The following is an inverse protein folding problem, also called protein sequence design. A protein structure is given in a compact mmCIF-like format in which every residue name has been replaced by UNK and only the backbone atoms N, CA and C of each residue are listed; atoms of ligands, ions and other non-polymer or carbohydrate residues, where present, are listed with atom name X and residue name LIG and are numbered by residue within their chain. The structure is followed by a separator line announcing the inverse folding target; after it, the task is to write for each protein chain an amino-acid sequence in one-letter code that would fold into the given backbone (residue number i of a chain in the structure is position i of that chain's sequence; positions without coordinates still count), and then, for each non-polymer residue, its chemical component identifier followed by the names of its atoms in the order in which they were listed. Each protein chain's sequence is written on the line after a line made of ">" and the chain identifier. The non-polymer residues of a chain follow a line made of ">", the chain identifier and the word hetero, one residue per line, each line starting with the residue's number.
data_IF_289970646294
#
_entry.id   IF_289970646294
#
_cell.length_a   1.000
_cell.length_b   1.000
_cell.length_c   1.000
_cell.angle_alpha   90.00
_cell.angle_beta   90.00
_cell.angle_gamma   90.00
#
_symmetry.space_group_name_H-M   'P 1'
#
loop_
_entity.id
_entity.type
_entity.pdbx_description
1 polymer ?
#
# COMPACT_ATOMS: atom_id res chain seq x y z
N UNK A 1 40.03 27.83 13.10
CA UNK A 1 39.35 27.14 12.26
C UNK A 1 38.89 26.05 11.77
N UNK A 2 37.93 25.19 11.29
CA UNK A 2 37.79 23.94 10.84
C UNK A 2 37.74 22.42 11.48
N UNK A 3 37.46 22.75 12.90
CA UNK A 3 36.78 21.29 13.43
C UNK A 3 35.24 21.52 13.72
N UNK A 4 35.05 22.76 14.03
CA UNK A 4 33.56 22.79 14.93
C UNK A 4 32.62 23.28 13.20
N UNK A 5 33.25 23.46 11.64
CA UNK A 5 32.17 23.50 10.82
C UNK A 5 31.93 21.82 10.28
N UNK A 6 33.33 21.15 10.08
CA UNK A 6 32.96 20.01 9.84
C UNK A 6 31.80 18.73 10.88
N UNK A 7 31.93 19.13 12.04
CA UNK A 7 31.47 18.92 13.23
C UNK A 7 29.66 19.11 13.33
N UNK A 8 29.61 20.42 12.98
CA UNK A 8 28.25 20.90 12.52
C UNK A 8 27.77 20.17 11.39
N UNK A 9 28.51 20.24 10.00
CA UNK A 9 28.12 18.97 8.82
C UNK A 9 27.89 17.98 9.03
N UNK A 10 28.28 17.43 9.96
CA UNK A 10 28.42 16.11 10.30
C UNK A 10 27.07 15.49 11.30
N UNK A 11 26.19 16.73 11.85
CA UNK A 11 25.42 16.70 13.03
C UNK A 11 23.95 17.25 11.80
N UNK A 12 24.62 18.03 11.09
CA UNK A 12 23.47 18.36 9.84
C UNK A 12 22.99 17.35 9.02
N UNK A 13 24.37 16.80 8.87
CA UNK A 13 23.81 15.11 7.97
C UNK A 13 23.19 14.13 8.60
N UNK A 14 23.37 13.92 10.22
CA UNK A 14 22.50 13.15 10.89
C UNK A 14 21.30 13.70 11.54
N UNK A 15 21.02 14.63 11.34
CA UNK A 15 19.50 15.27 11.44
C UNK A 15 18.78 14.84 10.06
N UNK A 16 19.62 14.85 8.86
CA UNK A 16 18.31 14.69 7.88
C UNK A 16 18.61 13.71 7.51
N UNK A 17 18.55 12.01 8.37
CA UNK A 17 17.96 10.53 8.47
C UNK A 17 17.14 10.32 8.92
N UNK A 18 16.85 11.06 9.75
CA UNK A 18 15.35 10.47 10.27
C UNK A 18 13.82 10.47 9.71
N UNK A 19 13.74 9.67 8.83
CA UNK A 19 12.47 10.01 8.15
C UNK A 19 11.67 9.14 8.98
N UNK A 20 10.97 9.64 9.80
CA UNK A 20 9.72 9.35 10.65
C UNK A 20 8.29 8.73 9.66
N UNK A 21 8.83 8.42 8.83
CA UNK A 21 7.53 7.67 8.02
C UNK A 21 8.07 6.87 7.20
N UNK A 22 7.29 6.54 6.13
CA UNK A 22 7.31 5.16 5.44
C UNK A 22 8.44 5.58 4.18
N UNK A 23 8.75 4.16 3.35
CA UNK A 23 9.82 4.86 2.68
C UNK A 23 8.87 5.73 1.12
N UNK A 24 9.82 6.32 0.35
CA UNK A 24 9.43 7.37 -0.82
C UNK A 24 9.19 6.82 -1.47
N UNK A 25 9.14 5.36 -2.07
CA UNK A 25 8.39 4.63 -2.99
C UNK A 25 6.93 4.30 -2.34
N UNK A 26 6.95 3.79 -1.40
CA UNK A 26 5.90 3.36 -0.53
C UNK A 26 4.79 4.68 -0.78
N UNK A 27 5.35 5.79 -0.13
CA UNK A 27 4.45 6.95 0.07
C UNK A 27 4.08 6.99 -1.47
N UNK A 28 5.21 7.53 -2.45
CA UNK A 28 4.13 7.32 -3.76
C UNK A 28 3.81 6.08 -4.66
N UNK A 29 3.59 4.47 -4.30
CA UNK A 29 2.92 3.99 -4.46
C UNK A 29 1.62 4.11 -3.51
N UNK A 30 1.81 5.10 -2.91
CA UNK A 30 -0.17 5.31 -2.03
C UNK A 30 -1.04 6.40 -3.12
N UNK A 31 -0.24 6.93 -3.13
CA UNK A 31 -0.59 8.07 -3.86
C UNK A 31 -0.86 7.55 -5.90
N UNK A 32 -0.36 6.96 -6.15
CA UNK A 32 -0.54 6.23 -7.47
C UNK A 32 -1.90 5.24 -6.91
N UNK A 33 -2.23 4.42 -6.23
CA UNK A 33 -3.45 3.81 -5.73
C UNK A 33 -4.17 4.96 -5.58
N UNK A 34 -4.25 5.76 -4.84
CA UNK A 34 -5.28 6.81 -4.33
C UNK A 34 -5.50 7.27 -5.79
N UNK A 35 -4.97 7.49 -6.34
CA UNK A 35 -5.18 8.28 -8.24
C UNK A 35 -5.93 7.25 -8.88
N UNK A 36 -5.33 6.40 -9.12
CA UNK A 36 -5.89 4.72 -9.95
C UNK A 36 -7.57 4.80 -8.87
N UNK A 37 -8.10 4.82 -7.82
CA UNK A 37 -9.38 4.55 -7.62
C UNK A 37 -9.90 5.53 -7.74
N UNK A 38 -9.83 6.91 -6.94
CA UNK A 38 -10.41 8.10 -8.08
C UNK A 38 -10.36 7.80 -9.34
N UNK A 39 -10.27 7.45 -10.40
CA UNK A 39 -10.54 7.33 -11.46
C UNK A 39 -11.38 6.41 -11.94
N UNK A 40 -11.74 5.19 -11.16
CA UNK A 40 -12.77 4.12 -10.99
C UNK A 40 -13.84 5.22 -11.07
N UNK A 41 -14.15 6.11 -10.21
CA UNK A 41 -15.16 6.80 -9.92
C UNK A 41 -14.87 7.73 -9.17
N UNK A 42 -15.58 9.05 -9.55
CA UNK A 42 -15.33 10.30 -8.16
C UNK A 42 -16.56 9.85 -7.59
N UNK A 43 -16.23 9.00 -6.43
CA UNK A 43 -17.54 9.21 -5.18
C UNK A 43 -17.08 10.17 -4.36
N UNK A 44 -17.73 11.20 -3.71
CA UNK A 44 -17.26 12.25 -2.84
C UNK A 44 -16.93 11.42 -1.79
N UNK A 45 -17.58 10.10 -1.40
CA UNK A 45 -16.96 9.29 -0.12
C UNK A 45 -15.52 8.82 -0.25
N UNK A 46 -15.26 8.05 -1.11
CA UNK A 46 -13.76 7.90 -1.94
C UNK A 46 -12.50 9.30 -1.14
N UNK A 47 -12.86 10.05 -1.34
CA UNK A 47 -11.99 11.42 -1.72
C UNK A 47 -11.98 11.68 -0.33
N UNK A 48 -12.76 11.39 0.63
CA UNK A 48 -13.21 11.17 2.29
C UNK A 48 -12.61 10.45 2.93
N UNK A 49 -12.30 9.00 2.45
CA UNK A 49 -11.53 8.30 3.10
C UNK A 49 -10.31 8.08 2.97
N UNK A 50 -10.04 8.74 1.52
CA UNK A 50 -8.32 8.96 1.64
C UNK A 50 -7.93 10.63 1.66
N UNK A 51 -8.84 11.09 2.43
CA UNK A 51 -8.40 12.61 2.68
C UNK A 51 -6.89 12.98 3.41
N UNK A 52 -6.48 11.98 3.92
CA UNK A 52 -5.06 12.30 4.83
C UNK A 52 -4.43 11.32 3.65
N UNK A 53 -3.82 11.22 2.71
CA UNK A 53 -3.33 10.82 1.39
C UNK A 53 -2.55 12.09 0.58
N UNK A 54 -1.99 12.40 1.53
CA UNK A 54 -1.42 14.46 0.97
C UNK A 54 -0.01 14.07 0.14
N UNK A 55 -0.41 14.62 -1.02
CA UNK A 55 0.96 15.28 -1.48
C UNK A 55 1.99 15.95 -1.18
N UNK A 56 2.22 15.78 0.18
CA UNK A 56 3.36 16.32 1.08
C UNK A 56 4.37 15.28 1.12
N UNK A 57 5.64 15.89 0.91
CA UNK A 57 7.17 15.03 0.73
C UNK A 57 7.27 14.82 2.52
N UNK A 58 6.73 15.91 3.43
CA UNK A 58 7.06 15.99 4.82
C UNK A 58 5.43 15.33 5.48
N UNK A 59 5.46 14.33 5.17
CA UNK A 59 4.21 14.07 5.73
C UNK A 59 4.26 12.38 5.64
N UNK A 60 4.24 11.90 6.94
CA UNK A 60 4.28 10.67 7.49
C UNK A 60 3.18 9.55 6.97
N UNK A 61 3.56 8.82 6.04
CA UNK A 61 2.07 8.13 5.41
C UNK A 61 1.67 7.02 6.32
N UNK A 62 2.51 6.80 7.10
CA UNK A 62 2.01 5.57 8.12
C UNK A 62 1.27 6.08 9.81
N UNK A 63 0.90 7.61 9.18
CA UNK A 63 -0.68 7.92 9.99
C UNK A 63 -1.76 8.37 9.26
N UNK A 64 -1.32 7.65 7.76
CA UNK A 64 -2.65 8.11 6.83
C UNK A 64 -4.01 6.96 7.31
N UNK A 65 -4.93 6.95 7.43
CA UNK A 65 -5.98 6.27 7.17
C UNK A 65 -5.91 5.10 6.12
N UNK A 66 -6.26 4.14 6.87
CA UNK A 66 -6.13 2.68 6.33
C UNK A 66 -4.58 2.09 6.09
N UNK A 67 -3.88 2.75 6.42
CA UNK A 67 -1.95 2.63 6.44
C UNK A 67 -1.89 1.61 7.97
N UNK A 68 -1.27 0.87 7.91
CA UNK A 68 0.10 0.40 8.93
C UNK A 68 1.28 -0.07 8.78
N UNK A 69 1.67 0.60 9.31
CA UNK A 69 3.76 0.25 8.94
C UNK A 69 4.08 -0.55 10.28
N UNK A 70 5.19 -0.85 9.78
CA UNK A 70 6.31 -1.72 10.82
C UNK A 70 6.70 -0.92 12.00
N UNK A 71 6.82 -1.34 13.24
CA UNK A 71 6.99 -0.85 14.66
C UNK A 71 8.94 -1.52 15.07
N UNK A 72 9.24 -2.13 14.19
CA UNK A 72 10.45 -2.83 15.00
C UNK A 72 11.78 -2.69 13.72
N UNK A 73 11.60 -1.61 12.61
CA UNK A 73 12.36 -1.52 11.70
C UNK A 73 13.00 0.09 12.01
N UNK A 74 14.31 0.52 11.73
CA UNK A 74 14.57 1.84 12.02
C UNK A 74 14.10 2.62 10.61
N UNK A 75 13.86 1.90 9.68
CA UNK A 75 12.64 2.77 9.13
C UNK A 75 11.55 1.93 8.78
N UNK A 76 10.37 2.58 8.55
CA UNK A 76 9.05 1.94 8.76
C UNK A 76 9.00 1.33 7.17
N UNK A 77 7.95 0.28 7.14
CA UNK A 77 7.33 0.28 6.02
C UNK A 77 5.71 -0.42 6.34
N UNK A 78 5.43 -0.27 4.99
CA UNK A 78 3.87 -0.42 5.17
C UNK A 78 3.73 -1.72 5.05
N UNK A 79 2.79 -2.17 6.02
CA UNK A 79 2.71 -3.69 6.08
C UNK A 79 1.45 -3.88 6.20
N UNK A 80 0.20 -3.18 6.33
CA UNK A 80 -1.18 -3.56 5.80
C UNK A 80 -1.94 -2.46 5.30
N UNK A 81 -2.41 -3.12 4.35
CA UNK A 81 -3.04 -1.65 3.73
C UNK A 81 -4.61 -2.43 3.21
N UNK A 82 -5.64 -1.71 3.66
CA UNK A 82 -6.86 -1.13 3.65
C UNK A 82 -7.79 -0.69 2.55
N UNK A 83 -7.96 -1.26 1.57
CA UNK A 83 -8.49 -1.00 0.26
C UNK A 83 -9.65 -1.47 0.04
N UNK A 84 -10.99 -1.82 1.26
CA UNK A 84 -12.16 -2.64 0.96
C UNK A 84 -12.98 -1.27 0.84
N UNK A 85 -14.43 -1.51 -0.01
CA UNK A 85 -15.24 -0.52 0.27
C UNK A 85 -14.69 0.60 -1.05
N UNK A 86 -13.58 0.67 -1.31
CA UNK A 86 -13.36 1.77 -2.30
C UNK A 86 -13.47 1.90 -3.55
N UNK A 87 -14.12 0.91 -3.87
CA UNK A 87 -14.52 0.85 -5.90
C UNK A 87 -15.71 0.21 -6.03
N UNK A 88 -17.19 0.82 -6.15
CA UNK A 88 -17.90 0.47 -5.66
C UNK A 88 -19.39 0.48 -7.07
N UNK A 89 -17.97 0.77 -7.97
CA UNK A 89 -18.92 1.33 -9.72
C UNK A 89 -17.96 0.39 -10.75
N UNK A 90 -18.65 -0.16 -11.20
CA UNK A 90 -18.24 -1.15 -12.25
C UNK A 90 -17.42 -2.03 -12.48
N UNK A 91 -16.84 -3.29 -13.38
CA UNK A 91 -16.59 -4.53 -12.94
C UNK A 91 -15.00 -4.01 -13.36
N UNK A 92 -13.95 -4.03 -12.72
CA UNK A 92 -12.11 -3.46 -13.04
C UNK A 92 -11.58 -5.24 -12.18
N UNK A 93 -10.58 -4.99 -13.11
CA UNK A 93 -9.87 -5.82 -12.71
C UNK A 93 -8.38 -5.61 -11.64
N UNK A 94 -8.12 -6.59 -10.66
CA UNK A 94 -7.06 -6.57 -9.78
C UNK A 94 -5.76 -5.73 -10.94
N UNK A 95 -5.38 -4.68 -10.83
CA UNK A 95 -4.13 -4.13 -10.98
C UNK A 95 -3.26 -4.40 -10.47
N UNK A 96 -2.08 -5.54 -10.18
CA UNK A 96 -1.23 -6.08 -9.17
C UNK A 96 0.12 -5.37 -8.96
N UNK A 97 0.02 -4.93 -10.44
CA UNK A 97 1.44 -3.55 -10.48
C UNK A 97 1.33 -2.48 -9.67
N UNK A 98 0.41 -2.23 -9.15
CA UNK A 98 0.21 -1.18 -8.11
C UNK A 98 0.68 -1.08 -6.55
N UNK A 99 0.81 -2.68 -6.44
CA UNK A 99 1.42 -3.21 -5.43
C UNK A 99 2.86 -3.39 -5.02
N UNK A 100 3.49 -2.99 -6.36
CA UNK A 100 5.07 -3.72 -6.26
C UNK A 100 5.96 -2.69 -5.31
N UNK A 101 5.48 -1.53 -4.65
CA UNK A 101 6.06 -0.80 -3.95
C UNK A 101 6.05 -1.57 -2.54
N UNK A 102 5.41 -2.17 -2.57
CA UNK A 102 5.10 -2.31 -1.16
C UNK A 102 5.81 -4.02 -0.50
N UNK A 103 7.22 -3.92 -0.53
CA UNK A 103 7.51 -5.40 -0.55
C UNK A 103 7.88 -6.35 0.98
N UNK A 104 7.06 -5.30 2.01
CA UNK A 104 7.22 -5.29 3.47
C UNK A 104 5.56 -5.81 3.94
N UNK A 105 4.71 -5.37 2.66
CA UNK A 105 3.19 -6.35 2.94
C UNK A 105 2.91 -6.90 3.43
N UNK A 106 2.63 -7.33 4.56
CA UNK A 106 1.58 -8.89 5.22
C UNK A 106 0.38 -8.95 4.64
N UNK A 107 -0.29 -7.90 4.94
CA UNK A 107 -1.99 -8.21 4.54
C UNK A 107 -2.37 -6.93 3.38
N UNK A 108 -3.17 -7.41 2.72
CA UNK A 108 -3.56 -6.66 1.69
C UNK A 108 -5.39 -6.96 1.42
N UNK A 109 -5.80 -5.97 2.22
CA UNK A 109 -7.59 -6.22 2.32
C UNK A 109 -8.56 -5.25 1.17
N UNK A 110 -8.47 -6.27 0.22
CA UNK A 110 -9.68 -5.53 -1.18
C UNK A 110 -11.41 -6.32 -0.84
N UNK A 111 -11.52 -6.37 0.10
CA UNK A 111 -12.98 -6.83 0.12
C UNK A 111 -13.78 -5.58 0.23
N UNK A 112 -15.26 -6.24 -0.62
CA UNK A 112 -16.38 -5.43 -0.03
C UNK A 112 -15.88 -4.45 -1.66
N UNK A 113 -15.48 -5.15 -3.25
CA UNK A 113 -15.30 -3.71 -3.86
C UNK A 113 -16.01 -4.76 -5.07
N UNK A 114 -15.83 -3.99 -6.74
CA UNK A 114 -16.50 -4.53 -7.82
C UNK A 114 -15.36 -5.53 -8.97
N UNK A 115 -14.38 -5.96 -8.03
CA UNK A 115 -13.53 -6.70 -8.75
C UNK A 115 -14.01 -7.49 -9.32
N UNK A 116 -13.45 -7.99 -10.69
CA UNK A 116 -14.08 -9.37 -11.30
C UNK A 116 -12.66 -10.05 -11.58
N UNK A 117 -12.95 -11.22 -12.90
CA UNK A 117 -11.51 -11.53 -13.25
C UNK A 117 -10.97 -12.35 -12.34
N UNK A 118 -9.42 -13.02 -12.95
CA UNK A 118 -8.94 -13.63 -12.12
C UNK A 118 -8.00 -12.48 -11.40
N UNK A 119 -7.22 -13.35 -10.28
CA UNK A 119 -6.52 -12.49 -9.56
C UNK A 119 -4.97 -12.49 -10.45
N UNK A 120 -4.50 -10.98 -10.84
CA UNK A 120 -3.01 -11.12 -11.69
C UNK A 120 -1.92 -11.90 -11.09
N UNK A 121 -1.46 -12.41 -11.85
CA UNK A 121 0.30 -12.87 -11.83
C UNK A 121 1.06 -11.71 -10.70
N UNK A 122 0.86 -10.79 -10.69
CA UNK A 122 1.60 -9.71 -10.01
C UNK A 122 1.60 -9.59 -8.70
N UNK A 123 0.51 -10.14 -7.62
CA UNK A 123 0.12 -10.06 -6.93
C UNK A 123 1.11 -11.43 -6.17
N UNK A 124 2.08 -12.25 -6.45
CA UNK A 124 2.83 -12.93 -6.56
C UNK A 124 4.01 -12.24 -5.99
N UNK A 125 4.36 -11.10 -6.37
CA UNK A 125 5.30 -10.28 -6.45
C UNK A 125 5.86 -9.71 -5.08
N UNK A 126 4.47 -9.85 -3.89
CA UNK A 126 4.69 -9.59 -2.69
C UNK A 126 5.00 -10.75 -2.10
N UNK A 127 6.05 -11.03 -1.48
CA UNK A 127 6.73 -12.32 -1.22
C UNK A 127 6.67 -12.69 0.31
N UNK A 128 6.15 -11.79 0.71
CA UNK A 128 5.91 -11.04 2.34
C UNK A 128 4.48 -11.24 2.76
N UNK A 129 3.20 -11.17 1.72
CA UNK A 129 2.54 -11.31 1.84
C UNK A 129 1.71 -12.39 2.65
N UNK A 130 0.58 -12.33 3.64
CA UNK A 130 0.49 -13.70 4.57
C UNK A 130 -1.04 -13.35 4.32
N UNK A 131 -1.70 -12.62 4.13
CA UNK A 131 -3.18 -12.19 4.14
C UNK A 131 -3.60 -11.45 2.90
N UNK A 132 -4.69 -11.97 1.98
CA UNK A 132 -5.04 -11.56 0.97
C UNK A 132 -6.66 -11.24 1.18
N UNK A 133 -7.37 -10.24 1.64
CA UNK A 133 -8.76 -10.23 1.65
C UNK A 133 -9.82 -10.18 0.23
N UNK A 134 -10.48 -10.95 -0.08
CA UNK A 134 -10.94 -10.75 -1.82
C UNK A 134 -12.52 -11.09 -1.42
N UNK A 135 -12.87 -11.35 -0.06
CA UNK A 135 -14.60 -11.22 0.39
C UNK A 135 -15.34 -10.39 -0.17
N UNK A 136 -16.80 -10.41 -0.88
CA UNK A 136 -17.40 -9.79 -1.55
C UNK A 136 -16.99 -8.91 -2.36
N UNK A 137 -16.52 -9.67 -4.02
CA UNK A 137 -16.08 -9.53 -4.75
C UNK A 137 -16.43 -10.37 -5.87
N UNK A 138 -16.51 -10.06 -7.42
CA UNK A 138 -17.13 -10.58 -8.17
C UNK A 138 -16.30 -11.41 -9.38
N UNK A 139 -14.85 -11.87 -8.49
CA UNK A 139 -14.10 -12.74 -9.23
C UNK A 139 -14.87 -14.10 -9.64
N UNK A 140 -13.99 -14.81 -10.69
CA UNK A 140 -14.53 -15.95 -11.16
C UNK A 140 -13.17 -16.56 -11.35
N UNK A 141 -13.46 -18.16 -12.37
CA UNK A 141 -12.08 -18.98 -12.42
C UNK A 141 -11.79 -19.16 -11.04
N UNK A 142 -10.49 -20.16 -11.51
CA UNK A 142 -9.73 -20.99 -10.30
C UNK A 142 -8.60 -19.58 -10.36
N UNK A 143 -8.54 -19.10 -9.21
CA UNK A 143 -7.08 -18.82 -8.25
C UNK A 143 -5.68 -20.09 -8.96
N UNK A 144 -5.15 -18.74 -10.01
CA UNK A 144 -4.15 -19.79 -11.00
C UNK A 144 -3.27 -20.93 -9.94
N UNK A 145 -2.74 -21.62 -9.69
CA UNK A 145 -2.19 -22.63 -8.32
C UNK A 145 -0.60 -22.20 -8.48
N UNK A 146 -0.37 -21.36 -8.77
CA UNK A 146 0.90 -20.66 -8.95
C UNK A 146 1.00 -19.23 -7.93
N UNK A 147 -0.84 -18.64 -7.75
CA UNK A 147 -0.95 -17.47 -6.79
C UNK A 147 -0.90 -18.20 -5.45
N UNK A 148 -0.60 -19.49 -5.43
CA UNK A 148 -0.56 -20.22 -3.99
C UNK A 148 0.93 -19.99 -3.50
N UNK A 149 0.92 -19.07 -2.97
CA UNK A 149 2.60 -19.48 -1.69
C UNK A 149 1.53 -20.16 -0.68
N UNK A 150 2.47 -21.08 -0.49
CA UNK A 150 1.55 -22.40 0.63
C UNK A 150 0.90 -21.82 1.67
N UNK A 151 1.37 -19.98 1.90
CA UNK A 151 1.24 -19.52 3.62
C UNK A 151 0.77 -18.27 3.28
N UNK A 152 0.09 -17.81 2.01
CA UNK A 152 -1.05 -16.63 1.88
C UNK A 152 -2.49 -17.28 2.19
N UNK A 153 -2.83 -17.05 3.51
CA UNK A 153 -4.36 -16.91 3.76
C UNK A 153 -5.84 -16.03 2.67
N UNK A 154 -5.95 -17.10 1.93
CA UNK A 154 -7.16 -16.17 0.76
C UNK A 154 -8.66 -15.92 2.18
N UNK A 155 -9.41 -15.08 2.26
CA UNK A 155 -10.36 -14.72 2.62
C UNK A 155 -11.48 -14.81 1.58
N UNK A 156 -12.16 -15.55 1.35
CA UNK A 156 -12.99 -15.32 0.01
C UNK A 156 -14.59 -15.93 0.35
N UNK A 157 -15.49 -15.10 1.07
CA UNK A 157 -16.62 -15.00 1.72
C UNK A 157 -17.30 -14.08 0.89
#
# INVERSE_FOLDING_TARGET
>A
MRLGVIVSLLLYCVAVLESDGCLENERIGLLQIKSYILSLGREEWNELELDSWVENRSSDCCVWNRVKCSNISTQQHVTHLFLDSLNSRGSHLINGSLYSPFQELLSLDLSNNDYEGWIGKDIKNLQRLKVLDLGSNNLYGSIEGNIIQDYVKFKIL
#
